data_IF_880068623885
#
_entry.id   IF_880068623885
#
_cell.length_a   1.000
_cell.length_b   1.000
_cell.length_c   1.000
_cell.angle_alpha   90.00
_cell.angle_beta   90.00
_cell.angle_gamma   90.00
#
_symmetry.space_group_name_H-M   'P 1'
#
loop_
_entity.id
_entity.type
_entity.pdbx_description
1 polymer ?
#
# COMPACT_ATOMS: atom_id res chain seq x y z
N UNK A 1 14.42 14.13 4.60
CA UNK A 1 13.45 14.48 3.46
C UNK A 1 12.56 12.86 4.51
N UNK A 2 11.10 13.44 4.24
CA UNK A 2 10.22 12.25 5.21
C UNK A 2 9.58 11.41 4.26
N UNK A 3 9.70 10.21 4.25
CA UNK A 3 9.18 9.18 3.04
C UNK A 3 7.97 9.07 3.11
N UNK A 4 7.61 8.97 1.67
CA UNK A 4 6.22 8.89 1.17
C UNK A 4 6.03 7.48 0.92
N UNK A 5 4.55 6.98 2.00
CA UNK A 5 4.24 5.52 2.13
C UNK A 5 2.96 5.18 1.40
N UNK A 6 2.70 4.75 0.84
CA UNK A 6 1.65 4.43 0.14
C UNK A 6 0.80 3.64 0.79
N UNK A 7 -0.30 3.41 1.23
CA UNK A 7 -0.93 2.70 2.09
C UNK A 7 -2.32 1.96 1.12
N UNK A 8 -2.87 1.09 0.86
CA UNK A 8 -3.82 0.09 0.34
C UNK A 8 -4.91 0.16 1.02
N UNK A 9 -6.17 0.33 0.16
CA UNK A 9 -7.52 0.57 1.17
C UNK A 9 -8.19 -0.20 0.86
N UNK A 10 -9.19 -1.13 1.95
CA UNK A 10 -10.36 -1.76 1.38
C UNK A 10 -11.37 -0.89 0.90
N UNK A 11 -12.00 -1.88 0.02
CA UNK A 11 -13.20 -1.86 -0.63
C UNK A 11 -14.63 -2.10 0.34
N UNK A 12 -15.91 -0.99 0.39
CA UNK A 12 -16.93 -1.58 1.16
C UNK A 12 -17.62 -2.65 0.32
N UNK A 13 -18.14 -3.36 0.84
CA UNK A 13 -19.46 -3.99 -0.27
C UNK A 13 -20.26 -3.23 -1.03
N UNK A 14 -20.84 -2.13 -0.87
CA UNK A 14 -21.54 -1.36 -1.77
C UNK A 14 -20.64 -0.53 -2.97
N UNK A 15 -19.05 -0.53 -2.47
CA UNK A 15 -18.02 -0.09 -3.35
C UNK A 15 -18.37 1.36 -3.29
N UNK A 16 -18.95 2.18 -1.70
CA UNK A 16 -19.09 3.56 -1.50
C UNK A 16 -17.92 4.38 -1.25
N UNK A 17 -17.50 3.36 -0.28
CA UNK A 17 -16.39 4.24 0.50
C UNK A 17 -14.84 3.69 0.80
N UNK A 18 -13.92 3.97 -0.07
CA UNK A 18 -12.69 3.41 0.80
C UNK A 18 -12.58 3.57 2.21
N UNK A 19 -11.86 2.08 3.34
CA UNK A 19 -11.87 2.58 4.30
C UNK A 19 -10.88 1.76 4.61
N UNK A 20 -9.92 2.52 5.82
CA UNK A 20 -8.45 2.18 6.67
C UNK A 20 -8.50 1.89 8.02
N UNK A 21 -8.11 1.39 8.61
CA UNK A 21 -7.96 1.26 9.78
C UNK A 21 -6.64 2.73 10.48
N UNK A 22 -7.33 3.48 11.27
CA UNK A 22 -6.43 5.01 11.84
C UNK A 22 -5.48 4.38 12.14
N UNK A 23 -5.04 3.13 13.03
CA UNK A 23 -3.85 2.55 13.46
C UNK A 23 -3.14 2.67 12.90
N UNK A 24 -3.18 2.54 11.06
CA UNK A 24 -2.25 2.19 9.67
C UNK A 24 -1.71 3.45 9.81
N UNK A 25 -2.57 4.54 9.49
CA UNK A 25 -2.04 6.13 9.10
C UNK A 25 -0.77 6.38 10.32
N UNK A 26 -1.91 6.31 11.63
CA UNK A 26 -1.05 6.59 12.96
C UNK A 26 0.41 6.05 12.91
N UNK A 27 0.50 4.70 12.59
CA UNK A 27 2.23 4.29 12.67
C UNK A 27 2.78 4.72 11.81
N UNK A 28 2.62 5.06 10.15
CA UNK A 28 3.35 5.75 9.47
C UNK A 28 3.88 7.37 9.94
N UNK A 29 2.36 7.68 10.39
CA UNK A 29 2.84 9.34 11.09
C UNK A 29 3.67 9.41 12.22
N UNK A 30 3.61 8.50 13.56
CA UNK A 30 4.70 8.23 14.45
C UNK A 30 5.74 8.25 14.05
N UNK A 31 6.24 7.08 12.89
CA UNK A 31 7.84 6.26 12.60
C UNK A 31 8.20 7.76 11.32
N UNK A 32 7.56 9.28 11.34
CA UNK A 32 7.97 9.96 10.86
C UNK A 32 8.04 10.32 9.41
N UNK A 33 7.25 9.50 8.47
CA UNK A 33 6.73 9.33 7.06
C UNK A 33 5.47 10.18 6.88
N UNK A 34 5.19 10.31 5.86
CA UNK A 34 4.26 10.97 5.21
C UNK A 34 3.24 9.70 4.29
N UNK A 35 2.35 9.28 4.85
CA UNK A 35 1.01 8.46 4.64
C UNK A 35 0.29 8.80 3.59
N UNK A 36 0.16 8.36 2.35
CA UNK A 36 -0.74 8.18 1.32
C UNK A 36 -1.65 7.22 0.90
N UNK A 37 -3.08 7.63 1.10
CA UNK A 37 -3.70 6.78 0.86
C UNK A 37 -4.10 6.62 -0.58
N UNK A 38 -4.28 5.20 -1.20
CA UNK A 38 -3.99 4.37 -2.35
C UNK A 38 -5.49 4.27 -2.58
N UNK A 39 -6.37 4.63 -3.86
CA UNK A 39 -7.27 4.32 -3.95
C UNK A 39 -6.99 2.97 -5.19
N UNK A 40 -7.76 2.30 -5.61
CA UNK A 40 -8.06 1.20 -6.19
C UNK A 40 -7.76 1.37 -7.71
N UNK A 41 -6.55 1.71 -7.99
CA UNK A 41 -6.24 1.91 -10.03
C UNK A 41 -7.00 0.62 -11.03
N UNK A 42 -7.25 0.83 -11.87
CA UNK A 42 -7.56 0.06 -12.66
C UNK A 42 -6.46 0.21 -13.79
N UNK A 43 -5.93 1.14 -14.06
CA UNK A 43 -5.01 1.34 -15.18
C UNK A 43 -3.54 0.86 -14.74
N UNK A 44 -2.52 0.67 -15.58
CA UNK A 44 -1.22 -0.02 -14.87
C UNK A 44 -0.23 1.42 -15.28
N UNK A 45 -0.73 2.54 -16.12
CA UNK A 45 0.17 3.46 -16.11
C UNK A 45 -0.30 4.34 -15.18
N UNK A 46 -1.00 4.26 -14.34
CA UNK A 46 -1.43 5.01 -13.02
C UNK A 46 -0.76 4.30 -12.11
N UNK A 47 -0.61 3.42 -11.27
CA UNK A 47 0.11 2.68 -10.85
C UNK A 47 1.58 2.29 -10.63
N UNK A 48 1.95 2.39 -11.74
CA UNK A 48 3.37 3.06 -12.49
C UNK A 48 3.81 4.35 -12.37
N UNK A 49 3.13 5.11 -12.02
CA UNK A 49 3.13 7.00 -12.08
C UNK A 49 3.10 6.63 -10.48
N UNK A 50 2.08 6.19 -9.78
CA UNK A 50 2.01 6.72 -8.31
C UNK A 50 3.63 5.58 -7.72
N UNK A 51 4.05 4.02 -8.24
CA UNK A 51 5.14 3.88 -7.40
C UNK A 51 6.15 4.68 -7.15
N UNK A 52 6.53 5.29 -8.93
CA UNK A 52 7.77 6.09 -9.17
C UNK A 52 7.79 7.34 -7.81
N UNK A 53 6.74 7.57 -7.79
CA UNK A 53 6.58 8.80 -6.51
C UNK A 53 6.28 8.24 -5.22
N UNK A 54 6.48 6.96 -4.55
CA UNK A 54 6.49 7.21 -3.34
C UNK A 54 7.62 6.03 -2.82
N UNK A 55 8.18 6.36 -1.54
CA UNK A 55 9.14 5.94 -1.05
C UNK A 55 8.81 4.15 -0.99
N UNK A 56 7.66 4.05 -0.74
CA UNK A 56 7.03 2.43 -0.03
C UNK A 56 5.76 2.18 0.09
N UNK A 57 5.62 0.73 0.06
CA UNK A 57 3.84 0.54 -0.05
C UNK A 57 3.81 0.04 1.62
N UNK A 58 2.87 0.30 1.86
CA UNK A 58 2.22 -0.72 3.36
C UNK A 58 0.76 -1.66 2.70
N UNK A 59 1.08 -3.13 3.00
CA UNK A 59 0.19 -3.21 2.80
C UNK A 59 -0.83 -3.59 3.62
N UNK A 60 -2.15 -3.02 3.60
CA UNK A 60 -3.18 -3.69 4.72
C UNK A 60 -3.85 -4.82 4.48
N UNK A 61 -4.61 -5.71 5.22
CA UNK A 61 -4.48 -7.33 5.04
C UNK A 61 -5.74 -7.37 4.18
N UNK A 62 -6.01 -6.36 3.59
CA UNK A 62 -6.95 -6.52 2.18
C UNK A 62 -6.54 -7.29 0.97
N UNK A 63 -7.50 -8.49 0.53
CA UNK A 63 -5.92 -9.03 -0.32
C UNK A 63 -6.16 -8.86 -1.58
N UNK A 64 -7.01 -7.34 -2.21
CA UNK A 64 -7.40 -6.91 -3.74
C UNK A 64 -6.32 -6.20 -4.32
N UNK A 65 -5.80 -5.11 -3.86
CA UNK A 65 -4.37 -4.42 -4.68
C UNK A 65 -3.38 -5.34 -3.90
N UNK A 66 -3.14 -5.64 -3.03
CA UNK A 66 -2.18 -6.78 -2.48
C UNK A 66 -1.40 -7.52 -3.66
N UNK A 67 -2.66 -8.46 -4.11
CA UNK A 67 -2.21 -9.66 -4.85
C UNK A 67 -1.54 -8.95 -6.40
N UNK A 68 -1.79 -7.65 -6.93
CA UNK A 68 -1.34 -7.15 -7.98
C UNK A 68 -0.23 -6.87 -8.05
N UNK A 69 0.22 -5.90 -6.90
CA UNK A 69 1.58 -5.40 -6.33
C UNK A 69 2.67 -6.69 -6.26
N UNK A 70 2.09 -7.58 -5.78
CA UNK A 70 3.23 -8.76 -5.23
C UNK A 70 3.50 -9.66 -6.83
N UNK A 71 2.27 -9.71 -7.50
CA UNK A 71 2.61 -10.22 -8.83
C UNK A 71 3.88 -10.31 -9.58
N UNK A 72 4.05 -8.50 -9.59
CA UNK A 72 5.02 -7.59 -10.20
C UNK A 72 6.55 -7.88 -9.45
N UNK A 73 6.43 -8.06 -7.86
CA UNK A 73 7.22 -8.03 -7.48
C UNK A 73 8.15 -9.39 -7.30
N UNK A 74 7.42 -10.38 -7.56
CA UNK A 74 8.12 -11.33 -7.14
C UNK A 74 7.89 -12.41 -5.72
N UNK A 75 7.22 -11.34 -4.74
CA UNK A 75 6.73 -11.38 -3.28
C UNK A 75 5.92 -12.85 -3.51
N UNK A 76 6.40 -13.57 -2.06
CA UNK A 76 5.67 -14.42 -1.65
C UNK A 76 5.14 -14.47 -0.49
N UNK A 77 3.92 -14.53 -0.63
CA UNK A 77 2.80 -13.82 1.36
C UNK A 77 3.08 -14.82 1.81
N UNK A 78 3.34 -15.73 3.09
CA UNK A 78 2.51 -16.68 4.22
C UNK A 78 1.76 -16.05 4.81
N UNK A 79 1.02 -16.87 4.92
CA UNK A 79 -0.24 -16.43 6.42
C UNK A 79 0.41 -16.09 7.42
N UNK A 80 0.80 -15.11 8.28
CA UNK A 80 0.75 -14.48 9.29
C UNK A 80 1.11 -13.20 9.65
N UNK A 81 0.32 -12.25 10.11
CA UNK A 81 0.84 -10.84 10.67
C UNK A 81 2.25 -10.25 9.76
N UNK A 82 1.63 -9.62 8.83
CA UNK A 82 3.27 -8.90 8.07
C UNK A 82 2.74 -7.40 7.94
N UNK A 83 3.66 -6.91 8.69
CA UNK A 83 4.17 -5.54 8.31
C UNK A 83 5.49 -5.43 7.44
N UNK A 84 5.00 -5.67 6.25
CA UNK A 84 5.61 -5.51 4.72
C UNK A 84 6.17 -4.06 4.61
N UNK A 85 7.23 -2.87 5.49
CA UNK A 85 7.45 -2.25 4.61
C UNK A 85 8.23 -2.80 3.58
N UNK A 86 7.74 -2.35 2.10
CA UNK A 86 8.32 -2.73 0.83
C UNK A 86 9.79 -1.56 1.01
N UNK A 87 10.71 -1.94 1.62
CA UNK A 87 11.97 -1.17 1.66
C UNK A 87 12.86 -1.96 0.68
N UNK A 88 12.27 -1.85 -0.80
CA UNK A 88 12.88 -2.43 -1.80
C UNK A 88 12.70 -0.93 -2.95
N UNK A 89 13.53 -0.29 -2.54
CA UNK A 89 13.42 1.16 -3.77
C UNK A 89 14.11 0.24 -4.70
N UNK A 90 14.34 -0.32 -5.57
CA UNK A 90 14.78 -0.67 -6.53
C UNK A 90 16.07 -1.41 -6.68
N UNK A 91 16.39 -2.85 -6.58
CA UNK A 91 17.46 -3.65 -7.16
C UNK A 91 16.93 -4.79 -8.23
#
# INVERSE_FOLDING_TARGET
MKPIIGITTSMELDEAYYKIANANVKAISETGGIPVILPHYLKEADIEEMANRLDGLYLTGDMTLTRRCLEKSRIRISGRLFLLVMLLKWR
#
